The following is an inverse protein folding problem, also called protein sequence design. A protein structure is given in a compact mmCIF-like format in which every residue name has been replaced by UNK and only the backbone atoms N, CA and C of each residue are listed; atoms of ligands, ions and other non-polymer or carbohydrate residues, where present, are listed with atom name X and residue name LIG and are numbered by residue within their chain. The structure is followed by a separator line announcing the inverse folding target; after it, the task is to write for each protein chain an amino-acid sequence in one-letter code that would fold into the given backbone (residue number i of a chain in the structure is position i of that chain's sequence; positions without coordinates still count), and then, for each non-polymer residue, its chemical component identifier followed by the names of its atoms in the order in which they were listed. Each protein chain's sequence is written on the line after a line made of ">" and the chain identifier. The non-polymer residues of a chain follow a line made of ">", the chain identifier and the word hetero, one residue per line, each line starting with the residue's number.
data_IF_522995541528
#
_entry.id   IF_522995541528
#
_cell.length_a   1.000
_cell.length_b   1.000
_cell.length_c   1.000
_cell.angle_alpha   90.00
_cell.angle_beta   90.00
_cell.angle_gamma   90.00
#
_symmetry.space_group_name_H-M   'P 1'
#
loop_
_entity.id
_entity.type
_entity.pdbx_description
1 polymer ?
#
# COMPACT_ATOMS: atom_id res chain seq x y z
N UNK A 1 2.41 23.35 -9.69
CA UNK A 1 3.52 22.85 -8.62
C UNK A 1 3.47 21.94 -7.77
N UNK A 2 3.80 20.57 -7.95
CA UNK A 2 4.18 19.82 -7.21
C UNK A 2 4.92 19.66 -5.70
N UNK A 3 3.97 20.53 -5.10
CA UNK A 3 4.61 20.47 -3.37
C UNK A 3 5.89 19.16 -2.93
N UNK A 4 7.08 19.58 -3.09
CA UNK A 4 8.29 18.71 -2.42
C UNK A 4 8.08 18.82 -0.83
N UNK A 5 7.58 17.44 -0.68
CA UNK A 5 7.75 17.30 0.71
C UNK A 5 9.44 16.72 0.83
N UNK A 6 9.86 17.53 1.89
CA UNK A 6 11.41 17.05 2.32
C UNK A 6 11.50 16.27 3.06
N UNK A 7 12.65 14.77 2.80
CA UNK A 7 12.78 13.81 3.99
C UNK A 7 13.85 14.35 4.93
N UNK A 8 13.56 13.88 6.09
CA UNK A 8 14.60 14.08 7.50
C UNK A 8 13.77 13.13 8.48
N UNK A 9 14.71 12.83 9.67
CA UNK A 9 14.61 11.89 10.69
C UNK A 9 13.24 13.08 11.69
N UNK A 10 12.47 12.00 11.90
CA UNK A 10 11.45 12.60 12.62
C UNK A 10 11.29 12.21 13.92
N UNK A 11 10.34 12.34 14.97
CA UNK A 11 10.11 11.59 16.28
C UNK A 11 8.39 11.67 16.34
N UNK A 12 7.84 10.95 15.86
CA UNK A 12 6.97 10.55 16.10
C UNK A 12 5.78 9.59 17.56
N UNK A 13 4.90 10.40 18.23
CA UNK A 13 4.39 9.05 19.32
C UNK A 13 3.19 8.74 18.70
N UNK A 14 3.20 6.91 19.08
CA UNK A 14 2.15 6.41 18.82
C UNK A 14 0.92 7.21 19.10
N UNK A 15 0.02 7.75 18.62
CA UNK A 15 -1.78 7.89 18.75
C UNK A 15 -2.69 7.17 19.01
N UNK A 16 -2.32 5.50 18.34
CA UNK A 16 -3.31 4.61 17.84
C UNK A 16 -2.53 3.45 17.82
N UNK A 17 -3.59 2.24 17.93
CA UNK A 17 -2.83 0.87 17.83
C UNK A 17 -3.69 0.18 17.73
N UNK A 18 -4.32 -0.58 16.67
CA UNK A 18 -5.53 -1.67 16.23
C UNK A 18 -4.96 -2.48 15.49
N UNK A 19 -5.79 -4.03 15.87
CA UNK A 19 -5.45 -5.00 15.34
C UNK A 19 -6.17 -4.23 13.39
N UNK A 20 -5.35 -5.08 12.02
CA UNK A 20 -5.69 -4.75 10.72
C UNK A 20 -5.97 -5.34 10.18
N UNK A 21 -5.41 -7.10 9.76
CA UNK A 21 -5.69 -7.88 9.37
C UNK A 21 -4.99 -9.71 10.54
N UNK A 22 -4.83 -10.63 10.31
CA UNK A 22 -4.46 -11.91 11.27
C UNK A 22 -3.29 -11.48 11.93
N UNK A 23 -2.47 -10.91 11.11
CA UNK A 23 -0.72 -10.66 11.26
C UNK A 23 -0.07 -9.88 11.45
N UNK A 24 -1.43 -8.30 11.52
CA UNK A 24 -1.33 -7.40 11.34
C UNK A 24 -1.65 -5.84 12.00
N UNK A 25 -1.14 -5.28 12.24
CA UNK A 25 -1.60 -3.87 12.95
C UNK A 25 -1.67 -2.76 12.60
N UNK A 26 -2.64 -1.56 12.78
CA UNK A 26 -2.74 -0.56 12.17
C UNK A 26 -2.50 0.57 13.07
N UNK A 27 -1.44 1.60 12.63
CA UNK A 27 -0.56 2.48 14.07
C UNK A 27 -1.27 3.63 13.23
N UNK A 28 -1.52 4.38 13.84
CA UNK A 28 -1.51 5.94 13.52
C UNK A 28 -0.57 6.79 14.75
N UNK A 29 0.33 7.51 13.66
CA UNK A 29 1.55 8.38 14.50
C UNK A 29 1.63 9.15 14.07
N UNK A 30 1.05 10.26 15.45
CA UNK A 30 1.41 11.70 15.26
C UNK A 30 2.76 12.37 15.41
N UNK A 31 3.77 12.79 14.11
CA UNK A 31 4.77 13.27 13.71
C UNK A 31 4.76 14.83 13.65
N UNK A 32 4.50 15.67 14.80
CA UNK A 32 4.72 16.87 14.68
C UNK A 32 5.47 17.77 13.82
N UNK A 33 6.59 16.98 12.81
CA UNK A 33 7.24 18.03 12.12
C UNK A 33 7.30 17.14 10.71
N UNK A 34 6.05 16.61 10.88
CA UNK A 34 5.94 15.94 9.18
C UNK A 34 5.72 16.72 8.13
N UNK A 35 6.11 16.74 7.07
CA UNK A 35 6.13 17.87 5.93
C UNK A 35 4.40 17.65 5.65
N UNK A 36 3.98 16.50 5.61
CA UNK A 36 3.13 15.22 4.75
C UNK A 36 3.71 14.63 3.93
N UNK A 37 2.82 13.81 3.10
CA UNK A 37 3.67 13.08 1.77
C UNK A 37 2.38 12.94 0.47
N UNK A 38 3.05 12.31 -0.14
CA UNK A 38 2.23 11.79 -1.73
C UNK A 38 1.84 10.50 -1.12
N UNK A 39 0.62 10.47 -1.62
CA UNK A 39 -0.08 8.43 -1.80
C UNK A 39 0.66 7.70 -2.18
N UNK A 40 1.19 6.71 -1.48
CA UNK A 40 2.42 5.65 -2.27
C UNK A 40 3.90 6.16 -1.99
N UNK A 41 3.94 6.91 -1.15
CA UNK A 41 5.24 7.38 0.14
C UNK A 41 5.80 6.23 0.81
N UNK A 42 6.75 6.33 1.47
CA UNK A 42 7.24 5.28 2.42
C UNK A 42 7.91 6.03 3.38
N UNK A 43 7.95 5.26 4.34
CA UNK A 43 9.35 5.82 5.54
C UNK A 43 9.99 4.85 6.39
N UNK A 44 11.04 4.91 6.50
CA UNK A 44 11.80 4.45 7.52
C UNK A 44 11.31 4.05 8.60
N UNK A 45 11.42 3.46 9.75
CA UNK A 45 10.95 2.89 11.32
C UNK A 45 12.61 2.25 11.80
N UNK A 46 13.28 3.34 12.64
CA UNK A 46 14.53 2.78 13.32
C UNK A 46 13.96 2.77 14.56
N UNK A 47 14.51 1.31 15.54
CA UNK A 47 14.54 1.17 16.56
C UNK A 47 16.11 0.72 17.50
N UNK A 48 16.58 1.29 18.16
CA UNK A 48 17.73 1.43 19.41
C UNK A 48 17.31 0.89 20.06
N UNK A 49 18.12 -0.59 20.38
CA UNK A 49 18.26 -1.27 21.46
C UNK A 49 19.00 -0.61 22.68
N UNK A 50 18.98 -1.08 23.74
CA UNK A 50 19.39 -0.50 24.66
C UNK A 50 21.04 -0.37 24.71
N UNK A 51 21.55 -1.49 23.89
CA UNK A 51 23.35 -1.90 23.96
C UNK A 51 23.81 -0.83 22.79
N UNK A 52 22.73 0.37 21.98
CA UNK A 52 22.75 0.82 21.18
C UNK A 52 22.62 0.55 19.31
N UNK A 53 22.40 -1.00 19.03
CA UNK A 53 22.54 -1.86 18.32
C UNK A 53 21.34 -0.82 17.38
N UNK A 54 21.07 -0.60 16.13
CA UNK A 54 19.61 -0.22 15.38
C UNK A 54 19.24 -0.95 14.36
N UNK A 55 18.08 -1.15 14.33
CA UNK A 55 17.83 -1.98 13.07
C UNK A 55 16.37 -0.91 12.40
N UNK A 56 16.82 -1.06 11.02
CA UNK A 56 15.38 0.12 10.36
C UNK A 56 14.89 -0.85 9.30
N UNK A 57 13.30 -0.74 8.98
CA UNK A 57 12.62 -1.14 7.82
C UNK A 57 12.15 -0.14 7.19
N UNK A 58 11.61 -0.29 6.09
CA UNK A 58 10.73 0.62 5.14
C UNK A 58 9.52 -0.08 5.09
N UNK A 59 8.41 1.02 5.73
CA UNK A 59 6.89 1.13 5.69
C UNK A 59 6.83 1.54 4.77
N UNK A 60 5.38 1.19 4.04
CA UNK A 60 4.28 2.25 3.01
C UNK A 60 3.23 3.42 3.95
N UNK A 61 3.46 3.64 3.33
CA UNK A 61 2.55 5.20 4.28
C UNK A 61 0.80 4.93 3.74
N UNK A 62 -0.31 4.74 4.79
CA UNK A 62 -1.83 4.16 4.09
C UNK A 62 -2.12 5.78 4.26
N UNK A 63 -1.25 6.57 4.68
CA UNK A 63 -2.38 8.61 4.65
C UNK A 63 -1.72 8.69 3.57
N UNK A 64 -2.04 9.94 3.63
CA UNK A 64 -1.81 11.04 2.15
C UNK A 64 -1.97 12.34 2.90
N UNK A 65 -0.91 13.48 1.70
CA UNK A 65 -1.83 15.09 2.28
C UNK A 65 -0.91 15.63 2.94
N UNK A 66 -1.41 16.85 3.01
CA UNK A 66 -0.76 17.81 4.13
C UNK A 66 -0.76 17.27 5.64
N UNK A 67 -1.06 16.16 6.03
CA UNK A 67 -1.09 15.78 7.69
C UNK A 67 0.16 15.89 8.21
N UNK A 68 0.19 15.83 9.74
CA UNK A 68 1.45 15.53 10.42
C UNK A 68 0.95 14.13 10.81
N UNK A 69 -0.64 13.56 10.59
CA UNK A 69 -0.39 12.10 11.47
C UNK A 69 -0.21 10.96 10.29
N UNK A 70 0.43 10.31 10.43
CA UNK A 70 1.05 8.94 9.96
C UNK A 70 0.47 8.00 9.71
N UNK A 71 -0.42 7.33 8.87
CA UNK A 71 -1.02 5.88 8.83
C UNK A 71 -0.26 4.79 8.49
N UNK A 72 -0.11 3.71 9.04
CA UNK A 72 0.85 2.37 8.55
C UNK A 72 0.15 1.22 8.61
N UNK A 73 -0.02 0.31 8.01
CA UNK A 73 -0.27 -0.67 8.27
C UNK A 73 0.87 -1.70 8.30
N UNK A 74 0.80 -2.59 9.48
CA UNK A 74 2.45 -3.45 9.35
C UNK A 74 2.28 -4.82 9.51
N UNK A 75 2.51 -5.72 8.58
CA UNK A 75 2.55 -7.47 8.71
C UNK A 75 3.29 -7.64 9.42
N UNK A 76 3.15 -9.15 10.50
CA UNK A 76 4.54 -9.77 11.14
C UNK A 76 5.24 -10.35 9.96
N UNK A 77 6.53 -10.21 10.20
CA UNK A 77 7.77 -11.20 9.65
C UNK A 77 8.65 -12.12 10.52
N UNK A 78 7.63 -13.57 11.04
CA UNK A 78 8.51 -13.55 12.20
C UNK A 78 9.37 -13.84 12.84
N UNK A 79 10.65 -13.77 11.60
CA UNK A 79 11.86 -13.98 11.62
C UNK A 79 12.90 -11.87 11.61
N UNK A 80 12.13 -11.50 11.18
CA UNK A 80 12.01 -9.85 11.35
C UNK A 80 12.59 -9.37 12.79
N UNK A 81 13.28 -8.26 12.65
CA UNK A 81 13.51 -7.53 14.25
C UNK A 81 12.84 -6.27 14.20
N UNK A 82 12.10 -5.79 13.16
CA UNK A 82 11.72 -4.32 13.58
C UNK A 82 9.95 -5.01 13.68
N UNK A 83 9.67 -5.65 12.91
CA UNK A 83 8.10 -5.96 12.51
C UNK A 83 7.42 -6.53 13.20
N UNK A 84 7.89 -7.67 14.31
CA UNK A 84 7.62 -7.83 15.57
C UNK A 84 7.28 -6.96 16.61
N UNK A 85 8.23 -6.27 16.89
CA UNK A 85 8.40 -5.68 18.02
C UNK A 85 6.79 -4.09 17.58
N UNK A 86 6.60 -3.72 16.60
CA UNK A 86 5.68 -3.03 16.09
C UNK A 86 4.35 -3.65 16.60
N UNK A 87 3.92 -5.36 16.22
CA UNK A 87 2.65 -6.05 16.24
C UNK A 87 2.60 -6.10 17.52
N UNK A 88 3.56 -6.36 18.14
CA UNK A 88 3.47 -7.12 19.81
C UNK A 88 3.91 -6.17 20.86
N UNK A 89 4.99 -5.54 21.16
CA UNK A 89 5.48 -4.70 22.03
C UNK A 89 5.13 -3.26 22.00
N UNK A 90 4.85 -2.96 20.63
CA UNK A 90 4.97 -0.86 20.65
C UNK A 90 2.94 -0.63 21.20
N UNK A 91 2.99 0.22 22.32
CA UNK A 91 1.87 0.82 23.10
C UNK A 91 1.50 2.43 22.10
N UNK A 92 0.52 2.59 22.77
CA UNK A 92 0.13 3.99 22.45
C UNK A 92 0.48 5.01 23.22
N UNK A 93 1.15 6.20 23.16
CA UNK A 93 1.82 7.12 23.70
C UNK A 93 3.64 6.85 23.57
N UNK A 94 3.90 5.27 22.99
CA UNK A 94 5.25 5.77 23.19
C UNK A 94 5.89 5.94 21.99
N UNK A 95 7.21 6.50 21.94
CA UNK A 95 8.13 7.26 20.74
C UNK A 95 8.92 6.70 19.51
N UNK A 96 8.85 6.71 18.53
CA UNK A 96 9.49 6.42 17.50
C UNK A 96 10.33 6.99 16.33
N UNK A 97 11.04 7.07 16.03
CA UNK A 97 11.92 7.26 15.32
C UNK A 97 11.56 7.10 13.93
N UNK A 98 11.44 7.93 12.92
CA UNK A 98 10.72 7.69 11.54
C UNK A 98 11.41 8.94 10.65
N UNK A 99 11.81 8.22 9.28
CA UNK A 99 12.47 9.07 8.31
C UNK A 99 11.55 9.09 7.17
N UNK A 100 11.39 9.98 6.76
CA UNK A 100 10.78 10.36 5.82
C UNK A 100 10.31 11.96 5.47
N UNK A 101 9.11 11.89 4.43
CA UNK A 101 8.56 10.75 3.49
C UNK A 101 9.47 10.76 2.22
N UNK A 102 9.49 9.14 2.20
CA UNK A 102 10.55 8.84 0.94
C UNK A 102 9.71 8.35 -0.31
N UNK A 103 9.98 7.64 -1.52
CA UNK A 103 9.90 7.35 -2.37
C UNK A 103 9.29 8.56 -3.53
N UNK A 104 9.59 8.33 -4.83
CA UNK A 104 9.25 9.16 -5.61
C UNK A 104 8.61 8.56 -7.30
N UNK A 105 9.19 7.18 -7.35
CA UNK A 105 8.60 6.58 -8.15
C UNK A 105 7.33 6.20 -8.17
N UNK A 106 7.25 5.36 -7.23
CA UNK A 106 5.87 4.81 -6.81
C UNK A 106 4.68 6.06 -5.68
N UNK A 107 4.61 6.80 -6.62
CA UNK A 107 3.70 7.83 -6.23
C UNK A 107 2.48 8.50 -6.96
N UNK A 108 1.35 8.28 -6.44
CA UNK A 108 0.17 8.87 -7.81
C UNK A 108 -0.16 10.23 -7.11
N UNK A 109 -0.49 11.36 -7.97
CA UNK A 109 -1.43 12.91 -7.38
C UNK A 109 -2.12 12.55 -8.86
N UNK A 110 -2.58 13.84 -8.47
CA UNK A 110 -3.99 14.49 -9.67
C UNK A 110 -2.78 15.13 -10.45
N UNK A 111 -3.09 14.72 -11.83
CA UNK A 111 -2.75 15.09 -12.89
C UNK A 111 -3.65 15.31 -13.61
N UNK A 112 -4.06 16.41 -14.17
CA UNK A 112 -5.31 17.09 -14.87
C UNK A 112 -4.50 17.17 -16.34
N UNK A 113 -3.46 16.84 -16.55
CA UNK A 113 -2.73 16.88 -17.88
C UNK A 113 -2.47 15.20 -18.26
N UNK A 114 -3.29 14.50 -17.62
CA UNK A 114 -2.80 13.19 -17.97
C UNK A 114 -3.86 11.94 -17.15
N UNK A 115 -5.12 12.49 -17.88
CA UNK A 115 -6.95 11.95 -17.10
C UNK A 115 -6.98 10.26 -17.98
N UNK A 116 -5.62 9.64 -17.87
CA UNK A 116 -5.50 8.09 -18.00
C UNK A 116 -6.14 7.62 -16.77
N UNK A 117 -7.02 6.53 -16.87
CA UNK A 117 -7.41 5.59 -16.25
C UNK A 117 -6.05 4.90 -15.01
N UNK A 118 -6.95 4.93 -13.61
CA UNK A 118 -5.31 4.25 -13.00
C UNK A 118 -5.59 2.80 -12.43
N UNK A 119 -4.97 1.63 -12.45
CA UNK A 119 -5.33 0.35 -12.36
C UNK A 119 -3.82 0.44 -11.20
N UNK A 120 -4.52 -0.25 -10.00
CA UNK A 120 -4.23 -0.72 -8.97
C UNK A 120 -3.93 -2.05 -8.50
N UNK A 121 -2.99 -2.75 -8.50
CA UNK A 121 -2.98 -4.25 -7.98
C UNK A 121 -2.02 -4.85 -7.36
N UNK A 122 -2.61 -5.00 -6.23
CA UNK A 122 -2.13 -5.52 -5.03
C UNK A 122 -2.33 -7.06 -4.22
N UNK A 123 -1.19 -7.27 -3.73
CA UNK A 123 -0.76 -8.74 -3.26
C UNK A 123 -0.42 -8.70 -2.10
N UNK A 124 -1.11 -9.02 -0.60
CA UNK A 124 -1.20 -9.19 0.71
C UNK A 124 -0.87 -7.64 1.14
N UNK A 125 0.00 -7.19 2.07
CA UNK A 125 0.08 -6.14 2.76
C UNK A 125 0.41 -5.06 1.51
N UNK A 126 0.66 -5.36 0.49
CA UNK A 126 0.96 -4.34 -0.84
C UNK A 126 0.18 -3.70 -1.12
N UNK A 127 -1.28 -4.25 -0.84
CA UNK A 127 -2.53 -3.00 -0.43
C UNK A 127 -1.92 -1.76 0.14
N UNK A 128 -1.36 -1.54 0.80
CA UNK A 128 -0.76 -0.25 1.76
C UNK A 128 -0.76 0.66 1.08
N UNK A 129 0.15 0.97 0.32
CA UNK A 129 0.35 2.26 -0.56
C UNK A 129 -0.78 2.48 -1.70
N UNK A 130 -1.30 1.67 -2.17
CA UNK A 130 -2.26 1.39 -2.96
C UNK A 130 -3.84 1.95 -2.33
N UNK A 131 -3.92 1.25 -1.31
CA UNK A 131 -5.01 2.01 -0.14
C UNK A 131 -4.96 3.80 -0.39
N UNK A 132 -3.94 3.89 0.18
CA UNK A 132 -3.39 5.74 0.07
C UNK A 132 -3.57 6.51 -1.19
N UNK A 133 -3.27 5.90 -2.40
CA UNK A 133 -3.59 6.50 -3.84
C UNK A 133 -5.45 6.13 -3.80
N UNK A 134 -5.95 5.00 -3.80
CA UNK A 134 -7.22 4.98 -3.92
C UNK A 134 -8.28 6.04 -3.17
N UNK A 135 -7.78 6.33 -1.36
CA UNK A 135 -8.03 7.36 -0.74
C UNK A 135 -7.83 8.53 -0.88
N UNK A 136 -6.38 9.01 -1.51
CA UNK A 136 -6.50 10.26 -2.30
C UNK A 136 -7.57 10.54 -3.55
N UNK A 137 -7.44 9.63 -4.54
CA UNK A 137 -8.68 9.54 -5.16
C UNK A 137 -10.25 10.11 -4.60
N UNK A 138 -10.49 9.58 -3.31
CA UNK A 138 -11.61 10.06 -2.72
C UNK A 138 -11.80 11.40 -2.61
N UNK A 139 -10.65 12.25 -2.69
CA UNK A 139 -10.91 13.50 -2.18
C UNK A 139 -10.62 14.27 -3.54
N UNK A 140 -10.43 14.29 -4.46
CA UNK A 140 -10.42 14.40 -6.02
C UNK A 140 -12.09 15.55 -6.14
N UNK A 141 -12.53 16.03 -6.88
CA UNK A 141 -14.01 16.12 -7.28
C UNK A 141 -14.23 15.40 -8.46
N UNK A 142 -12.88 15.99 -9.03
CA UNK A 142 -13.05 15.43 -10.66
C UNK A 142 -11.57 14.19 -10.68
N UNK A 143 -11.73 13.66 -11.89
CA UNK A 143 -10.22 13.06 -11.98
C UNK A 143 -10.45 11.28 -12.82
N UNK A 144 -9.43 10.79 -12.74
CA UNK A 144 -9.09 9.45 -13.45
C UNK A 144 -10.24 8.44 -12.82
N UNK A 145 -10.77 7.54 -13.87
CA UNK A 145 -10.89 6.71 -13.27
C UNK A 145 -10.15 5.08 -12.14
N UNK A 146 -10.84 4.91 -11.30
CA UNK A 146 -9.75 4.06 -10.50
C UNK A 146 -10.20 2.48 -10.40
N UNK A 147 -9.87 1.57 -10.77
CA UNK A 147 -10.33 0.32 -9.99
C UNK A 147 -8.80 -0.78 -9.17
N UNK A 148 -9.33 -0.89 -7.96
CA UNK A 148 -8.29 -2.19 -7.34
C UNK A 148 -8.32 -3.23 -7.14
N UNK A 149 -7.36 -4.13 -7.97
CA UNK A 149 -7.57 -5.55 -8.09
C UNK A 149 -6.82 -6.02 -6.97
N UNK A 150 -7.24 -6.34 -5.68
CA UNK A 150 -6.94 -7.13 -4.54
C UNK A 150 -6.71 -8.20 -4.26
N UNK A 151 -5.90 -8.97 -4.31
CA UNK A 151 -5.01 -10.71 -4.04
C UNK A 151 -4.77 -11.18 -3.06
N UNK A 152 -5.80 -11.61 -2.38
CA UNK A 152 -5.47 -12.03 -1.13
C UNK A 152 -5.62 -13.30 -0.12
N UNK A 153 -5.44 -13.91 0.97
CA UNK A 153 -5.13 -15.72 1.21
C UNK A 153 -6.82 -15.61 1.61
N UNK A 154 -7.15 -14.89 2.20
CA UNK A 154 -8.65 -14.87 3.18
C UNK A 154 -9.30 -13.96 3.44
N UNK A 155 -10.42 -13.67 3.73
CA UNK A 155 -11.54 -12.38 4.51
C UNK A 155 -10.59 -11.81 5.60
N UNK A 156 -9.36 -13.10 6.40
CA UNK A 156 -8.65 -12.26 7.81
C UNK A 156 -7.78 -11.97 7.18
N UNK A 157 -7.31 -11.85 6.17
CA UNK A 157 -5.94 -11.75 5.25
C UNK A 157 -6.45 -10.13 4.80
N UNK A 158 -7.30 -9.59 5.00
CA UNK A 158 -7.97 -8.10 3.96
C UNK A 158 -7.31 -6.81 4.97
N UNK A 159 -6.88 -6.28 4.28
CA UNK A 159 -6.24 -4.99 4.93
C UNK A 159 -7.24 -3.77 4.63
N UNK A 160 -7.27 -2.99 5.40
CA UNK A 160 -8.55 -1.89 5.58
C UNK A 160 -9.76 -2.21 4.72
N UNK A 161 -10.21 -3.11 5.48
CA UNK A 161 -10.99 -4.02 5.15
C UNK A 161 -12.67 -2.66 4.80
N UNK A 162 -13.35 -2.00 5.84
CA UNK A 162 -14.21 -1.01 6.33
C UNK A 162 -14.23 -0.07 4.55
N UNK A 163 -12.12 0.07 5.05
CA UNK A 163 -12.05 1.78 4.51
C UNK A 163 -12.28 1.00 2.75
N UNK A 164 -11.83 0.14 2.39
CA UNK A 164 -11.93 -0.47 1.16
C UNK A 164 -13.57 -0.99 0.35
N UNK A 165 -14.23 -0.85 1.72
CA UNK A 165 -16.13 -1.04 1.10
C UNK A 165 -16.48 0.82 1.58
N UNK A 166 -15.81 1.77 1.32
CA UNK A 166 -16.38 2.75 1.76
C UNK A 166 -16.05 3.86 0.52
N UNK A 167 -15.01 2.98 -0.31
CA UNK A 167 -14.20 4.01 -1.59
C UNK A 167 -15.68 3.73 -2.52
N UNK A 168 -15.83 5.23 -2.88
CA UNK A 168 -17.03 5.26 -4.04
C UNK A 168 -16.97 5.60 -5.18
N UNK A 169 -15.54 6.10 -5.83
CA UNK A 169 -14.95 6.31 -6.67
C UNK A 169 -13.37 5.13 -7.44
N UNK A 170 -12.94 4.48 -6.77
CA UNK A 170 -13.02 3.41 -6.65
C UNK A 170 -13.51 1.83 -6.76
N UNK A 171 -13.34 1.63 -8.30
CA UNK A 171 -13.83 0.09 -8.18
C UNK A 171 -12.63 -0.89 -7.58
N UNK A 172 -13.30 -1.52 -6.50
CA UNK A 172 -12.88 -2.81 -5.88
C UNK A 172 -13.04 -4.33 -6.08
N UNK A 173 -11.88 -4.98 -6.55
CA UNK A 173 -12.42 -6.46 -6.90
C UNK A 173 -11.13 -7.17 -6.11
N UNK A 174 -11.44 -7.76 -5.32
CA UNK A 174 -10.90 -8.58 -4.11
C UNK A 174 -10.91 -10.62 -4.99
N UNK A 175 -9.59 -11.04 -5.23
CA UNK A 175 -9.54 -12.41 -5.06
C UNK A 175 -8.77 -12.77 -3.98
N UNK A 176 -9.50 -13.96 -3.59
CA UNK A 176 -9.46 -15.05 -2.34
C UNK A 176 -8.70 -15.98 -2.95
N UNK A 177 -6.91 -16.65 -2.34
CA UNK A 177 -6.42 -16.85 -2.54
C UNK A 177 -6.57 -18.57 -2.29
N UNK A 178 -7.16 -18.48 -1.15
CA UNK A 178 -7.59 -19.97 -0.19
C UNK A 178 -8.93 -20.36 0.02
N UNK A 179 -9.44 -18.71 0.78
CA UNK A 179 -10.64 -19.07 1.18
C UNK A 179 -11.34 -18.31 1.08
N UNK A 180 -13.05 -17.98 0.12
CA UNK A 180 -13.58 -16.60 0.31
C UNK A 180 -14.28 -16.43 1.20
N UNK A 181 -14.99 -15.15 1.34
CA UNK A 181 -15.75 -14.19 2.08
C UNK A 181 -17.32 -15.09 1.72
N UNK A 182 -18.26 -15.29 2.30
CA UNK A 182 -19.63 -15.39 1.94
C UNK A 182 -20.44 -14.70 0.65
N UNK A 183 -20.70 -15.39 0.01
CA UNK A 183 -21.05 -14.46 -1.40
C UNK A 183 -20.31 -14.26 -1.97
N UNK A 184 -19.19 -14.15 -2.04
CA UNK A 184 -17.86 -14.17 -3.27
C UNK A 184 -18.23 -14.34 -4.36
N UNK A 185 -18.10 -13.78 -5.32
CA UNK A 185 -18.58 -14.03 -6.72
C UNK A 185 -17.48 -14.70 -7.52
N UNK A 186 -16.46 -15.11 -6.98
CA UNK A 186 -15.55 -16.18 -7.39
C UNK A 186 -15.13 -16.74 -6.45
N UNK A 187 -14.70 -18.28 -7.20
CA UNK A 187 -14.48 -19.63 -6.16
C UNK A 187 -12.88 -18.97 -5.37
N UNK A 188 -12.02 -19.43 -4.73
CA UNK A 188 -11.08 -19.08 -3.90
C UNK A 188 -10.11 -20.15 -4.94
N UNK A 189 -8.68 -19.19 -5.35
CA UNK A 189 -8.13 -19.71 -6.39
C UNK A 189 -6.78 -18.50 -6.66
N UNK A 190 -5.39 -18.88 -6.93
CA UNK A 190 -4.55 -17.67 -7.39
C UNK A 190 -5.13 -16.72 -8.39
N UNK A 191 -4.23 -15.96 -8.76
CA UNK A 191 -4.82 -15.00 -9.67
C UNK A 191 -4.25 -15.04 -10.83
N UNK A 192 -5.10 -15.62 -12.39
CA UNK A 192 -4.52 -16.08 -13.31
C UNK A 192 -4.74 -14.77 -14.54
N UNK A 193 -3.55 -15.29 -15.40
CA UNK A 193 -3.66 -14.18 -16.54
C UNK A 193 -4.76 -13.68 -16.69
N UNK A 194 -6.25 -14.60 -17.24
CA UNK A 194 -7.43 -14.69 -17.65
C UNK A 194 -7.95 -13.39 -16.67
N UNK A 195 -7.87 -13.85 -15.50
CA UNK A 195 -8.48 -13.46 -14.19
C UNK A 195 -8.29 -11.68 -14.20
N UNK A 196 -6.78 -11.99 -14.47
CA UNK A 196 -6.32 -10.31 -14.65
C UNK A 196 -6.59 -9.41 -15.72
N UNK A 197 -6.31 -9.98 -17.12
CA UNK A 197 -7.56 -9.60 -18.29
C UNK A 197 -8.39 -8.69 -17.47
N UNK A 198 -9.49 -9.78 -17.15
CA UNK A 198 -11.42 -9.57 -16.73
C UNK A 198 -11.38 -8.56 -15.76
N UNK A 199 -10.58 -8.60 -15.36
CA UNK A 199 -10.06 -7.76 -14.01
C UNK A 199 -10.09 -5.95 -14.00
N UNK A 200 -8.84 -5.74 -15.06
CA UNK A 200 -8.28 -4.55 -15.62
C UNK A 200 -8.55 -4.14 -16.41
N UNK A 201 -8.23 -2.71 -16.20
CA UNK A 201 -8.47 -2.05 -17.79
C UNK A 201 -7.90 -2.60 -19.00
N UNK A 202 -8.53 -2.69 -19.96
CA UNK A 202 -7.63 -3.31 -21.26
C UNK A 202 -6.39 -2.29 -21.50
N UNK A 203 -5.46 -2.89 -22.08
CA UNK A 203 -4.23 -1.87 -22.48
C UNK A 203 -4.75 -1.00 -23.59
N UNK A 204 -5.95 -0.88 -24.54
CA UNK A 204 -6.57 0.18 -25.22
C UNK A 204 -6.61 1.08 -24.46
N UNK A 205 -7.40 1.09 -23.24
CA UNK A 205 -7.45 2.53 -22.53
C UNK A 205 -6.27 3.37 -21.98
N UNK A 206 -4.99 2.35 -22.20
CA UNK A 206 -3.31 3.06 -21.51
C UNK A 206 -3.44 3.34 -20.17
N UNK A 207 -3.82 2.39 -19.29
CA UNK A 207 -3.55 3.02 -18.27
C UNK A 207 -2.41 3.54 -17.01
N UNK A 208 -2.30 4.21 -16.05
CA UNK A 208 -0.87 3.94 -15.70
C UNK A 208 -1.30 2.95 -14.32
N UNK A 209 -0.99 2.53 -14.29
CA UNK A 209 -0.38 0.96 -13.49
C UNK A 209 0.23 0.88 -12.56
N UNK A 210 0.11 0.47 -11.11
CA UNK A 210 0.80 0.34 -9.71
C UNK A 210 0.26 -1.10 -9.67
N UNK A 211 1.72 -1.94 -9.30
CA UNK A 211 1.34 -3.28 -8.98
C UNK A 211 2.68 -3.07 -7.74
N UNK A 212 2.05 -3.44 -6.49
CA UNK A 212 2.71 -3.54 -5.00
C UNK A 212 2.02 -5.55 -4.54
N UNK A 213 3.56 -5.63 -4.18
CA UNK A 213 3.31 -7.34 -3.40
C UNK A 213 4.67 -8.10 -3.01
N UNK A 214 4.62 -9.11 -2.59
CA UNK A 214 5.66 -10.03 -2.70
C UNK A 214 6.34 -10.10 -4.30
N UNK A 215 7.37 -10.08 -4.19
CA UNK A 215 8.32 -10.42 -5.53
C UNK A 215 7.85 -11.37 -6.41
N UNK A 216 7.98 -12.13 -6.15
CA UNK A 216 7.01 -13.34 -7.13
C UNK A 216 5.45 -13.03 -7.71
N UNK A 217 4.83 -12.18 -6.78
CA UNK A 217 3.66 -11.60 -7.34
C UNK A 217 3.21 -10.72 -8.38
N UNK A 218 4.71 -9.53 -8.04
CA UNK A 218 5.30 -8.59 -8.81
C UNK A 218 5.15 -8.84 -9.76
N UNK A 219 5.89 -9.86 -10.00
CA UNK A 219 7.07 -10.58 -11.56
C UNK A 219 6.23 -11.51 -12.24
N UNK A 220 5.41 -11.97 -11.66
CA UNK A 220 4.13 -12.34 -12.44
C UNK A 220 3.11 -11.46 -12.92
N UNK A 221 2.57 -10.87 -12.26
CA UNK A 221 1.82 -9.85 -12.71
C UNK A 221 2.41 -9.03 -13.77
N UNK A 222 3.40 -8.72 -13.35
CA UNK A 222 3.74 -7.03 -14.49
C UNK A 222 4.34 -8.12 -15.64
N UNK A 223 4.66 -9.50 -16.13
CA UNK A 223 4.59 -10.28 -17.05
C UNK A 223 3.86 -10.53 -17.95
N UNK A 224 2.47 -10.88 -16.92
CA UNK A 224 1.09 -10.83 -17.65
C UNK A 224 0.58 -9.69 -18.18
N UNK A 225 0.55 -8.69 -17.56
CA UNK A 225 0.54 -7.21 -17.98
C UNK A 225 1.14 -6.88 -19.43
N UNK A 226 2.22 -6.96 -19.92
CA UNK A 226 2.96 -6.83 -20.52
C UNK A 226 2.26 -8.55 -21.91
N UNK A 227 2.16 -8.91 -21.62
CA UNK A 227 1.84 -10.31 -22.53
C UNK A 227 0.13 -9.43 -23.14
N UNK A 228 -0.59 -8.77 -22.13
CA UNK A 228 -1.53 -8.49 -22.63
C UNK A 228 -1.60 -7.34 -23.12
N UNK A 229 -0.70 -6.66 -23.50
CA UNK A 229 -0.05 -5.71 -24.01
C UNK A 229 -0.05 -4.28 -23.54
N UNK A 230 -0.17 -4.30 -22.95
CA UNK A 230 0.10 -3.15 -21.79
C UNK A 230 1.78 -2.20 -21.71
N UNK A 231 1.91 -1.17 -21.67
CA UNK A 231 2.95 -0.17 -22.07
C UNK A 231 3.55 -0.44 -20.94
N UNK A 232 5.01 -1.62 -20.80
CA UNK A 232 6.42 -1.72 -19.43
C UNK A 232 6.38 -0.04 -18.94
N UNK A 233 6.23 1.60 -19.45
CA UNK A 233 6.72 2.07 -19.00
C UNK A 233 5.46 3.28 -18.54
N UNK A 234 4.54 2.23 -18.30
CA UNK A 234 3.03 3.00 -17.61
C UNK A 234 2.81 1.81 -16.18
N UNK A 235 3.67 0.92 -16.32
CA UNK A 235 3.63 -0.08 -15.35
C UNK A 235 4.85 0.25 -14.21
N UNK A 236 4.42 1.13 -12.72
CA UNK A 236 5.43 1.27 -11.95
C UNK A 236 5.04 -0.05 -10.54
N UNK A 237 5.52 -0.60 -10.48
CA UNK A 237 5.93 -2.01 -9.39
C UNK A 237 6.90 -1.43 -8.34
N UNK A 238 6.49 -2.31 -6.90
CA UNK A 238 7.29 -1.93 -5.76
C UNK A 238 6.81 -3.22 -5.27
N UNK A 239 8.19 -3.87 -4.81
CA UNK A 239 8.43 -4.89 -4.05
C UNK A 239 8.92 -5.20 -2.95
N UNK A 240 8.52 -6.05 -1.85
CA UNK A 240 8.63 -6.53 -0.65
C UNK A 240 9.06 -7.78 -0.27
N UNK A 241 9.30 -7.99 0.87
CA UNK A 241 9.80 -9.34 0.99
C UNK A 241 11.23 -9.64 0.36
N UNK A 242 12.45 -9.99 1.32
CA UNK A 242 13.78 -10.13 0.71
C UNK A 242 14.10 -10.84 -0.20
N UNK A 243 14.56 -10.85 -1.27
CA UNK A 243 15.94 -11.28 -1.99
C UNK A 243 16.26 -12.56 -1.05
N UNK A 244 15.43 -13.83 -1.04
CA UNK A 244 16.38 -15.31 -0.27
C UNK A 244 17.26 -15.24 -0.99
#
# INVERSE_FOLDING_TARGET
>A
MTERFRAGWHVGRVASRRPEAASAVRLAIDVPTWPGNHAGSHLDIRLTAPDGYQASRSYSIASSGPTTQVVLAVDEVPSGEVSPYLVHDLREGDELEVHGPLGRYFVWTPDDADPAPVQLIAGGSGVVPLFAMASAREQELQGADFRLLYSVRTPDDVFFADGLAALAKTRVDIVYTRRSAAGAPRRPGRLTRESLAELTFPAEAVPRIFVCGPTPFVETVSGWLSELGHDPARIRAERFGGSG
#
